data_IF_980751309716
#
_entry.id   IF_980751309716
#
_cell.length_a   1.000
_cell.length_b   1.000
_cell.length_c   1.000
_cell.angle_alpha   90.00
_cell.angle_beta   90.00
_cell.angle_gamma   90.00
#
_symmetry.space_group_name_H-M   'P 1'
#
loop_
_entity.id
_entity.type
_entity.pdbx_description
1 polymer ?
#
# COMPACT_ATOMS: atom_id res chain seq x y z
N UNK A 1 22.50 18.55 23.43
CA UNK A 1 22.39 17.33 23.70
C UNK A 1 21.39 17.15 23.12
N UNK A 2 21.91 15.79 22.19
CA UNK A 2 20.50 15.15 21.50
C UNK A 2 20.16 13.56 22.26
N UNK A 3 18.72 13.35 22.71
CA UNK A 3 17.87 12.57 23.43
C UNK A 3 17.94 11.44 22.70
N UNK A 4 19.20 10.63 23.33
CA UNK A 4 18.62 9.19 22.56
C UNK A 4 16.92 8.93 21.98
N UNK A 5 16.92 7.90 21.19
CA UNK A 5 16.05 7.49 20.99
C UNK A 5 15.81 5.96 21.60
N UNK A 6 14.04 6.29 22.43
CA UNK A 6 14.31 4.68 23.16
C UNK A 6 13.33 4.17 22.31
N UNK A 7 13.22 3.28 21.24
CA UNK A 7 12.77 2.27 20.75
C UNK A 7 11.65 1.49 20.82
N UNK A 8 11.72 1.21 22.55
CA UNK A 8 11.00 0.12 23.38
C UNK A 8 9.72 0.12 22.85
N UNK A 9 9.43 1.53 23.10
CA UNK A 9 7.47 1.18 22.93
C UNK A 9 7.10 1.29 21.35
N UNK A 10 7.76 1.53 21.09
CA UNK A 10 7.73 0.98 19.56
C UNK A 10 7.89 -0.31 18.92
N UNK A 11 9.13 -0.78 19.37
CA UNK A 11 9.02 -2.65 19.56
C UNK A 11 7.88 -2.92 20.39
N UNK A 12 7.15 -2.69 20.94
CA UNK A 12 6.37 -2.97 21.52
C UNK A 12 5.04 -2.99 21.12
N UNK A 13 4.66 -1.73 19.90
CA UNK A 13 3.55 -1.81 19.10
C UNK A 13 3.83 -2.73 17.98
N UNK A 14 4.87 -2.83 17.64
CA UNK A 14 5.44 -3.15 16.47
C UNK A 14 5.05 -5.03 16.75
N UNK A 15 5.51 -5.54 17.96
CA UNK A 15 5.01 -7.02 18.39
C UNK A 15 3.72 -7.23 18.49
N UNK A 16 3.08 -6.27 19.00
CA UNK A 16 1.23 -6.25 19.13
C UNK A 16 0.29 -6.45 17.09
N UNK A 17 0.75 -5.26 16.51
CA UNK A 17 0.76 -5.47 14.87
C UNK A 17 1.39 -6.77 14.67
N UNK A 18 1.88 -7.17 14.49
CA UNK A 18 2.04 -8.53 13.65
C UNK A 18 1.37 -9.79 14.66
N UNK A 19 1.11 -9.55 15.74
CA UNK A 19 -0.04 -10.65 16.31
C UNK A 19 -1.71 -10.17 15.60
N UNK A 20 -2.13 -9.22 14.90
CA UNK A 20 -3.14 -8.90 14.21
C UNK A 20 -3.19 -9.67 13.36
N UNK A 21 -3.95 -10.29 12.99
CA UNK A 21 -5.18 -11.08 12.21
C UNK A 21 -5.23 -10.26 10.91
N UNK A 22 -5.13 -11.10 9.40
CA UNK A 22 -4.74 -10.54 8.17
C UNK A 22 -5.06 -11.32 7.65
N UNK A 23 -6.02 -10.91 6.79
CA UNK A 23 -6.83 -12.16 5.68
C UNK A 23 -6.44 -11.50 3.93
N UNK A 24 -5.35 -12.07 3.40
CA UNK A 24 -5.21 -11.99 2.42
C UNK A 24 -5.78 -12.43 0.84
N UNK A 25 -5.82 -11.78 -0.26
CA UNK A 25 -5.86 -13.04 -1.41
C UNK A 25 -7.67 -12.88 -1.47
N UNK A 26 -8.79 -12.46 -0.77
CA UNK A 26 -9.91 -12.75 -1.13
C UNK A 26 -10.45 -11.23 -1.52
N UNK A 27 -11.69 -10.86 -2.54
CA UNK A 27 -12.50 -9.94 -3.06
C UNK A 27 -13.05 -9.38 -1.39
N UNK A 28 -13.38 -8.29 -1.39
CA UNK A 28 -13.82 -7.64 -0.36
C UNK A 28 -14.14 -6.67 -0.74
N UNK A 29 -15.40 -5.75 0.47
CA UNK A 29 -15.71 -4.59 0.21
C UNK A 29 -14.65 -3.34 0.41
N UNK A 30 -14.15 -2.51 -0.12
CA UNK A 30 -13.23 -1.41 -0.25
C UNK A 30 -13.36 -1.05 1.44
N UNK A 31 -14.19 -0.61 1.94
CA UNK A 31 -14.60 -0.11 3.39
C UNK A 31 -13.85 -1.53 4.35
N UNK A 32 -13.96 -3.02 4.42
CA UNK A 32 -13.58 -3.97 5.43
C UNK A 32 -12.20 -3.93 5.01
N UNK A 33 -11.65 -4.23 4.09
CA UNK A 33 -9.93 -4.11 3.75
C UNK A 33 -9.36 -2.59 4.49
N UNK A 34 -10.11 -1.37 3.99
CA UNK A 34 -9.27 0.07 4.32
C UNK A 34 -9.51 0.07 5.91
N UNK A 35 -10.82 -0.57 6.73
CA UNK A 35 -10.87 -0.65 7.87
C UNK A 35 -9.96 -1.50 8.58
N UNK A 36 -10.19 -3.04 8.26
CA UNK A 36 -9.68 -4.15 9.15
C UNK A 36 -8.05 -4.47 8.81
N UNK A 37 -7.41 -4.35 7.37
CA UNK A 37 -6.69 -4.32 7.36
C UNK A 37 -5.24 -3.52 7.18
N UNK A 38 -6.07 -1.81 7.23
CA UNK A 38 -4.97 -0.77 6.49
C UNK A 38 -5.20 -0.04 7.84
N UNK A 39 -6.35 0.48 8.51
CA UNK A 39 -6.47 1.13 9.63
C UNK A 39 -6.14 0.71 10.95
N UNK A 40 -6.84 -0.19 10.90
CA UNK A 40 -5.99 -1.08 12.12
C UNK A 40 -4.85 -1.40 12.50
N UNK A 41 -4.18 -1.48 11.19
CA UNK A 41 -2.70 -2.23 11.30
C UNK A 41 -1.93 -0.52 11.87
N UNK A 42 -2.19 0.42 11.20
CA UNK A 42 -1.52 1.53 11.27
C UNK A 42 -2.01 2.32 12.75
N UNK A 43 -3.25 2.05 13.29
CA UNK A 43 -3.55 2.39 14.90
C UNK A 43 -2.88 1.61 15.37
N UNK A 44 -2.43 0.00 15.43
CA UNK A 44 -2.03 -0.53 16.40
C UNK A 44 -0.11 -0.04 16.78
N UNK A 45 0.26 0.73 15.42
CA UNK A 45 1.71 1.22 15.14
C UNK A 45 1.56 2.45 15.94
N UNK A 46 0.90 2.98 16.02
CA UNK A 46 0.40 4.58 16.87
C UNK A 46 0.28 4.51 18.22
N UNK A 47 -0.60 3.55 18.55
CA UNK A 47 -1.53 3.65 19.73
C UNK A 47 -0.90 4.20 20.99
N UNK A 48 -0.94 5.23 21.46
CA UNK A 48 -0.67 6.03 22.77
C UNK A 48 -0.10 7.20 22.29
N UNK A 49 0.32 7.53 21.42
CA UNK A 49 1.28 8.27 20.67
C UNK A 49 0.38 9.75 20.53
N UNK A 50 0.66 10.82 20.51
CA UNK A 50 -0.28 12.25 19.92
C UNK A 50 0.31 12.21 18.33
N UNK A 51 -1.09 11.71 17.72
CA UNK A 51 -0.93 12.04 16.10
C UNK A 51 -0.86 13.85 15.77
N UNK A 52 0.78 13.86 15.01
CA UNK A 52 0.49 14.93 14.70
C UNK A 52 0.86 15.23 13.36
N UNK A 53 -0.50 15.67 12.59
CA UNK A 53 -0.48 15.46 11.02
C UNK A 53 -0.94 16.74 10.56
N UNK A 54 -1.84 17.96 11.24
CA UNK A 54 -2.03 19.23 10.81
C UNK A 54 -0.79 20.13 11.44
N UNK A 55 -0.61 20.88 10.22
CA UNK A 55 0.11 21.84 9.81
C UNK A 55 0.17 23.00 11.39
N UNK A 56 -0.58 22.77 11.43
CA UNK A 56 -1.12 24.22 13.20
C UNK A 56 -0.50 23.54 14.43
N UNK A 57 -0.27 21.98 14.03
CA UNK A 57 -0.18 21.42 15.41
C UNK A 57 1.36 22.17 15.56
N UNK A 58 2.27 22.42 14.77
CA UNK A 58 3.82 22.70 14.80
C UNK A 58 3.69 24.27 15.43
N UNK A 59 2.62 24.91 15.12
CA UNK A 59 2.72 26.64 15.32
C UNK A 59 3.48 27.07 17.00
N UNK A 60 3.42 26.02 17.61
CA UNK A 60 3.73 26.51 19.26
C UNK A 60 4.76 27.40 19.64
N UNK A 61 6.15 27.95 18.45
CA UNK A 61 6.69 28.48 18.67
C UNK A 61 5.75 29.81 17.82
N UNK A 62 4.63 30.06 17.05
CA UNK A 62 4.56 31.34 16.49
C UNK A 62 4.23 32.41 17.54
N UNK A 63 5.02 33.66 17.27
CA UNK A 63 4.25 35.13 17.91
C UNK A 63 3.06 35.57 17.92
N UNK A 64 2.22 34.47 17.23
CA UNK A 64 0.41 34.96 16.97
C UNK A 64 -0.19 34.37 17.71
N UNK A 65 -1.52 34.31 17.84
CA UNK A 65 -2.39 33.00 18.63
C UNK A 65 -2.38 32.39 18.15
N UNK A 66 -1.71 31.84 16.71
CA UNK A 66 -2.20 30.31 15.94
C UNK A 66 -1.52 29.35 16.69
N UNK A 67 -0.40 30.03 17.55
CA UNK A 67 0.85 29.75 18.62
C UNK A 67 -0.07 28.80 19.69
N UNK A 68 -1.63 28.84 20.47
CA UNK A 68 -2.56 27.96 21.10
C UNK A 68 -2.93 26.73 19.75
N UNK A 69 -2.87 26.75 18.77
CA UNK A 69 -2.86 25.45 18.11
C UNK A 69 -1.72 24.22 17.99
N UNK A 70 -0.64 25.10 18.69
CA UNK A 70 0.63 24.00 19.05
C UNK A 70 0.42 22.59 20.07
N UNK A 71 0.97 21.75 19.15
CA UNK A 71 1.47 20.21 20.28
C UNK A 71 2.48 20.34 21.25
N UNK A 72 2.27 19.87 22.42
CA UNK A 72 3.18 19.79 23.67
C UNK A 72 4.24 18.48 23.18
N UNK A 73 5.60 18.79 22.82
CA UNK A 73 6.57 18.14 22.16
C UNK A 73 7.38 17.20 23.46
N UNK A 74 7.02 17.71 24.89
CA UNK A 74 7.09 16.91 25.50
C UNK A 74 6.16 15.02 26.00
N UNK A 75 5.06 15.15 25.21
CA UNK A 75 4.51 14.21 25.37
C UNK A 75 5.22 13.13 24.27
N UNK A 76 5.15 11.78 24.05
CA UNK A 76 5.20 10.82 22.66
C UNK A 76 4.23 11.31 21.92
N UNK A 77 4.82 11.65 20.47
CA UNK A 77 4.32 12.00 19.36
C UNK A 77 4.70 11.12 18.11
N UNK A 78 3.98 11.43 17.01
CA UNK A 78 4.44 10.84 15.78
C UNK A 78 3.79 11.55 14.77
N UNK A 79 4.05 11.55 14.03
CA UNK A 79 3.92 12.97 12.63
C UNK A 79 4.18 11.48 11.41
N UNK A 80 2.71 11.68 10.66
CA UNK A 80 2.58 10.69 9.87
C UNK A 80 3.11 11.06 8.72
N UNK A 81 3.03 10.85 7.21
CA UNK A 81 3.20 11.08 5.77
C UNK A 81 2.22 9.59 5.64
N UNK A 82 1.82 9.99 4.30
CA UNK A 82 0.60 8.97 3.75
C UNK A 82 1.20 9.29 2.03
N UNK A 83 1.51 7.94 1.23
CA UNK A 83 1.74 7.92 -0.10
C UNK A 83 0.80 6.55 -0.70
N UNK A 84 0.71 6.70 -1.58
CA UNK A 84 -0.48 5.33 -2.23
C UNK A 84 0.05 5.55 -3.55
N UNK A 85 -0.12 3.90 -4.51
CA UNK A 85 -0.16 4.05 -6.03
C UNK A 85 -1.29 4.12 -6.83
N UNK A 86 -1.58 4.48 -7.64
CA UNK A 86 -3.07 3.49 -8.57
C UNK A 86 -2.66 3.82 -9.40
N UNK A 87 -3.31 3.06 -10.62
CA UNK A 87 -3.10 2.90 -12.21
C UNK A 87 -3.97 4.29 -12.40
N UNK A 88 -3.24 4.93 -13.59
CA UNK A 88 -3.86 6.23 -14.39
C UNK A 88 -4.97 5.52 -15.07
N UNK A 89 -5.55 4.76 -15.15
CA UNK A 89 -6.63 4.20 -16.04
C UNK A 89 -8.04 5.21 -15.38
N UNK A 90 -8.81 5.74 -16.35
CA UNK A 90 -9.65 6.72 -15.74
C UNK A 90 -10.88 5.80 -14.68
N UNK A 91 -10.75 4.27 -15.04
CA UNK A 91 -11.79 3.74 -14.37
C UNK A 91 -11.12 3.64 -12.49
N UNK A 92 -9.75 3.82 -12.49
CA UNK A 92 -9.72 4.60 -11.18
C UNK A 92 -9.83 5.44 -10.51
N UNK A 93 -10.11 6.49 -11.09
CA UNK A 93 -10.39 7.77 -10.93
C UNK A 93 -11.78 8.09 -10.20
N UNK A 94 -12.36 6.87 -9.80
CA UNK A 94 -13.61 6.74 -9.20
C UNK A 94 -13.93 6.55 -7.27
N UNK A 95 -14.69 5.87 -7.21
CA UNK A 95 -15.46 5.28 -6.31
C UNK A 95 -14.28 5.13 -5.08
N UNK A 96 -13.31 3.92 -5.19
CA UNK A 96 -12.56 3.43 -4.57
C UNK A 96 -11.79 3.89 -3.98
N UNK A 97 -10.82 5.25 -5.22
CA UNK A 97 -10.41 6.18 -4.54
C UNK A 97 -11.10 7.73 -3.34
N UNK A 98 -12.06 7.83 -3.63
CA UNK A 98 -12.81 8.68 -2.91
C UNK A 98 -12.67 8.04 -1.36
N UNK A 99 -13.43 6.38 -1.12
CA UNK A 99 -13.86 5.68 -0.34
C UNK A 99 -12.30 5.70 0.53
N UNK A 100 -10.95 5.55 -0.13
CA UNK A 100 -10.02 5.36 0.19
C UNK A 100 -9.33 6.57 0.92
N UNK A 101 -9.82 8.10 0.65
CA UNK A 101 -9.65 9.32 0.77
C UNK A 101 -10.24 9.71 2.09
N UNK A 102 -11.61 9.03 2.17
CA UNK A 102 -12.28 9.39 3.53
C UNK A 102 -12.30 8.52 4.95
N UNK A 103 -11.71 7.38 4.32
CA UNK A 103 -11.50 6.13 4.92
C UNK A 103 -9.76 6.09 5.81
N UNK A 104 -8.78 6.06 4.91
CA UNK A 104 -7.62 6.17 4.99
C UNK A 104 -6.68 7.43 5.37
N UNK A 105 -6.95 8.15 3.91
CA UNK A 105 -6.13 8.96 4.31
C UNK A 105 -6.60 10.54 5.27
N UNK A 106 -7.90 10.39 5.38
CA UNK A 106 -8.89 11.90 6.37
C UNK A 106 -7.81 11.00 8.00
N UNK A 107 -7.02 10.16 8.21
CA UNK A 107 -6.71 9.32 9.15
C UNK A 107 -5.48 9.69 9.60
N UNK A 108 -4.59 9.24 7.96
CA UNK A 108 -2.83 9.68 8.38
C UNK A 108 -2.59 10.40 7.19
N UNK A 109 -3.41 11.03 6.27
CA UNK A 109 -1.97 12.34 5.68
C UNK A 109 -2.25 13.21 6.12
N UNK A 110 -1.45 14.13 6.17
CA UNK A 110 -0.78 15.35 6.55
C UNK A 110 -2.46 16.75 6.12
N UNK A 111 -2.92 17.45 6.79
CA UNK A 111 -3.22 18.47 6.57
C UNK A 111 -2.86 19.49 7.03
N UNK A 112 -2.72 20.62 5.93
CA UNK A 112 -2.67 21.93 5.27
C UNK A 112 -2.98 22.94 6.73
N UNK A 113 -2.42 24.28 6.73
CA UNK A 113 -2.79 25.24 7.89
C UNK A 113 -4.01 25.28 7.55
N UNK A 114 -4.96 25.36 6.35
CA UNK A 114 -5.96 25.44 6.07
C UNK A 114 -7.00 24.45 5.72
N UNK A 115 -6.70 23.37 6.19
CA UNK A 115 -7.24 21.49 6.73
C UNK A 115 -7.55 21.06 5.52
N UNK A 116 -6.55 21.46 4.70
CA UNK A 116 -6.55 20.61 3.01
C UNK A 116 -5.90 19.23 3.37
N UNK A 117 -6.32 18.08 3.00
CA UNK A 117 -5.75 16.99 2.57
C UNK A 117 -4.68 16.94 1.60
N UNK A 118 -3.25 16.99 2.44
CA UNK A 118 -1.86 16.34 1.64
C UNK A 118 -1.57 15.14 1.90
N UNK A 119 -1.82 14.16 0.87
CA UNK A 119 -1.69 12.67 0.56
C UNK A 119 -0.68 12.78 -0.72
N UNK A 120 0.38 12.07 -0.58
CA UNK A 120 1.30 11.74 -2.08
C UNK A 120 0.73 10.22 -2.82
N UNK A 121 0.37 11.10 -3.94
CA UNK A 121 -0.66 10.20 -4.92
C UNK A 121 0.13 10.03 -6.55
N UNK A 122 0.77 9.12 -6.27
CA UNK A 122 1.19 8.61 -7.71
C UNK A 122 0.30 7.74 -8.87
N UNK A 123 0.39 7.97 -9.73
CA UNK A 123 -0.27 7.48 -11.20
C UNK A 123 0.26 6.29 -12.14
N UNK A 124 1.17 5.68 -11.51
CA UNK A 124 1.72 4.35 -12.51
C UNK A 124 1.31 3.76 -13.53
N UNK A 125 1.11 3.99 -14.90
CA UNK A 125 0.22 3.05 -15.76
C UNK A 125 0.69 1.22 -15.25
N UNK A 126 -0.22 0.39 -14.88
CA UNK A 126 -0.85 -0.30 -14.00
C UNK A 126 -0.62 -0.99 -12.68
N UNK A 127 -0.92 0.14 -11.94
CA UNK A 127 -0.87 0.35 -10.71
C UNK A 127 0.53 -0.15 -9.75
N UNK A 128 0.66 -0.21 -9.17
CA UNK A 128 1.95 -0.56 -7.99
C UNK A 128 2.83 1.08 -8.10
N UNK A 129 4.29 0.15 -8.08
CA UNK A 129 5.36 1.37 -7.83
C UNK A 129 5.63 1.14 -9.03
N UNK A 130 5.95 2.73 -9.35
CA UNK A 130 6.93 3.32 -10.86
C UNK A 130 8.30 2.84 -10.63
N UNK A 131 8.96 3.07 -9.31
CA UNK A 131 10.29 2.71 -8.74
C UNK A 131 10.11 3.03 -7.35
N UNK A 132 9.98 1.72 -6.84
CA UNK A 132 9.86 1.45 -5.21
C UNK A 132 11.38 2.95 -4.72
N UNK A 133 11.96 2.83 -5.09
CA UNK A 133 13.05 3.98 -4.95
C UNK A 133 12.63 5.20 -4.74
N UNK A 134 11.92 5.85 -5.79
CA UNK A 134 11.60 7.13 -6.10
C UNK A 134 9.97 7.47 -5.34
N UNK A 135 9.29 6.07 -4.82
CA UNK A 135 8.24 6.28 -3.98
C UNK A 135 8.71 6.77 -2.45
N UNK A 136 10.23 5.63 -1.96
CA UNK A 136 10.11 5.80 -1.23
C UNK A 136 11.24 7.54 -0.64
N UNK A 137 11.87 7.51 -1.46
CA UNK A 137 12.39 9.04 -1.40
C UNK A 137 11.22 10.20 -1.32
N UNK A 138 10.50 10.63 -2.23
CA UNK A 138 9.45 11.61 -2.30
C UNK A 138 8.97 11.75 -1.17
N UNK A 139 8.75 9.99 -0.64
CA UNK A 139 7.57 10.33 0.49
C UNK A 139 7.94 10.39 1.62
N UNK A 140 9.60 10.26 1.83
CA UNK A 140 10.03 10.28 3.06
C UNK A 140 10.94 11.90 2.88
N UNK A 141 11.25 12.58 2.13
CA UNK A 141 11.66 14.12 1.65
C UNK A 141 10.24 14.70 2.28
N UNK A 142 8.86 14.10 2.08
CA UNK A 142 7.84 15.37 2.48
C UNK A 142 6.95 14.97 3.91
N UNK A 143 7.80 13.92 4.84
CA UNK A 143 7.05 13.45 5.93
C UNK A 143 7.44 14.99 6.98
N UNK A 144 8.29 15.92 6.89
CA UNK A 144 8.67 17.12 7.51
C UNK A 144 9.89 17.75 7.62
N UNK A 145 10.19 19.13 7.39
CA UNK A 145 10.74 19.93 7.65
C UNK A 145 12.05 19.54 8.72
N UNK A 146 13.65 19.39 7.95
CA UNK A 146 14.80 19.09 9.12
C UNK A 146 14.46 19.79 10.73
N UNK A 147 14.05 21.66 10.40
CA UNK A 147 13.56 22.04 11.72
C UNK A 147 12.63 21.52 12.68
N UNK A 148 11.99 20.98 12.14
CA UNK A 148 10.42 20.76 12.49
C UNK A 148 11.41 19.13 13.52
N UNK A 149 11.62 18.44 12.73
CA UNK A 149 12.21 17.03 13.05
C UNK A 149 13.09 17.54 13.92
N UNK A 150 14.43 18.05 14.31
CA UNK A 150 14.88 18.13 15.00
C UNK A 150 13.72 18.61 16.83
N UNK A 151 12.85 19.30 16.40
CA UNK A 151 12.52 19.94 17.18
C UNK A 151 11.28 18.70 17.53
N UNK A 152 10.98 17.86 17.31
CA UNK A 152 10.45 16.54 17.51
C UNK A 152 11.05 15.64 18.09
N UNK A 153 12.70 15.48 17.82
CA UNK A 153 13.37 14.34 18.21
C UNK A 153 13.81 15.11 19.99
N UNK A 154 14.11 16.71 19.50
CA UNK A 154 14.47 16.99 21.05
C UNK A 154 13.26 17.10 21.94
N UNK A 155 11.98 16.82 21.55
CA UNK A 155 11.42 16.79 22.93
C UNK A 155 10.89 15.53 23.90
N UNK A 156 10.57 14.09 22.54
CA UNK A 156 10.24 13.61 23.91
C UNK A 156 11.23 12.34 23.25
N UNK A 157 11.89 11.56 24.06
CA UNK A 157 12.70 10.24 23.14
C UNK A 157 11.73 9.15 22.45
N UNK A 158 10.46 9.15 22.67
CA UNK A 158 9.40 7.87 22.65
C UNK A 158 8.99 8.42 20.57
N UNK A 159 9.18 9.59 20.56
CA UNK A 159 8.67 10.78 19.58
C UNK A 159 9.19 10.24 18.31
N UNK A 160 8.53 10.03 17.15
CA UNK A 160 8.97 9.36 15.84
C UNK A 160 7.94 9.29 14.70
N UNK A 161 8.77 8.76 13.39
CA UNK A 161 7.64 9.56 11.96
C UNK A 161 7.72 8.01 11.59
N UNK A 162 6.05 8.30 11.36
CA UNK A 162 5.63 6.93 10.54
C UNK A 162 5.46 7.46 8.78
N UNK A 163 6.06 6.45 8.64
CA UNK A 163 5.95 6.70 6.57
C UNK A 163 4.96 5.41 6.12
N UNK A 164 3.86 5.88 5.81
CA UNK A 164 2.96 4.83 4.85
C UNK A 164 2.29 5.00 3.79
N UNK A 165 2.47 3.98 3.17
CA UNK A 165 2.54 3.75 1.32
C UNK A 165 1.89 2.64 1.34
N UNK A 166 0.98 2.82 0.26
CA UNK A 166 -0.15 2.59 -0.27
C UNK A 166 0.06 1.76 -1.57
N UNK A 167 0.28 0.58 -1.81
CA UNK A 167 1.08 0.05 -3.43
C UNK A 167 -0.57 -0.57 -3.60
N UNK A 168 -1.18 -0.05 -5.21
CA UNK A 168 -2.18 -0.34 -5.09
C UNK A 168 -2.37 -0.55 -7.27
N UNK A 169 -2.67 -1.75 -7.18
CA UNK A 169 -2.74 -2.17 -8.30
C UNK A 169 -4.29 -2.00 -8.59
N UNK A 170 -4.61 -2.95 -10.16
CA UNK A 170 -5.88 -2.86 -10.38
C UNK A 170 -6.12 -4.15 -11.58
N UNK A 171 -7.67 -4.61 -11.89
CA UNK A 171 -7.96 -5.58 -12.52
C UNK A 171 -9.58 -5.57 -12.74
N UNK A 172 -9.75 -5.60 -13.87
CA UNK A 172 -11.17 -5.24 -14.34
C UNK A 172 -11.84 -6.60 -14.15
N UNK A 173 -12.91 -6.53 -13.53
CA UNK A 173 -13.68 -7.75 -13.36
C UNK A 173 -15.28 -7.47 -14.33
N UNK A 174 -15.90 -8.28 -14.73
CA UNK A 174 -17.14 -7.99 -16.01
C UNK A 174 -17.94 -9.43 -16.22
N UNK A 175 -18.96 -9.35 -16.51
CA UNK A 175 -19.82 -10.22 -16.78
C UNK A 175 -20.30 -10.44 -18.53
N UNK A 176 -19.54 -11.12 -19.25
CA UNK A 176 -19.33 -11.59 -20.24
C UNK A 176 -20.60 -13.03 -20.93
N UNK A 177 -21.53 -12.69 -21.67
CA UNK A 177 -22.32 -14.10 -21.90
C UNK A 177 -22.58 -15.00 -20.82
N UNK A 178 -22.98 -14.38 -19.38
CA UNK A 178 -23.20 -14.82 -18.11
C UNK A 178 -22.10 -15.24 -17.51
N UNK A 179 -20.61 -15.85 -18.12
CA UNK A 179 -19.34 -16.14 -17.50
C UNK A 179 -18.91 -14.92 -16.62
N UNK A 180 -18.12 -15.11 -16.08
CA UNK A 180 -17.27 -14.15 -15.54
C UNK A 180 -15.88 -13.96 -15.72
N UNK A 181 -15.22 -12.52 -16.34
CA UNK A 181 -13.58 -12.28 -16.58
C UNK A 181 -13.12 -11.50 -15.83
N UNK A 182 -12.04 -11.78 -15.41
CA UNK A 182 -11.20 -10.91 -15.28
C UNK A 182 -10.22 -10.37 -16.36
N UNK A 183 -9.70 -8.88 -15.88
CA UNK A 183 -9.15 -8.46 -16.98
C UNK A 183 -8.92 -7.79 -18.02
N UNK A 184 -10.15 -7.51 -17.77
CA UNK A 184 -11.84 -6.30 -19.11
C UNK A 184 -13.23 -5.97 -17.86
N UNK A 185 -13.29 -4.25 -18.15
CA UNK A 185 -14.19 -4.37 -17.27
C UNK A 185 -15.00 -2.93 -18.77
N UNK A 186 -15.49 -2.04 -18.18
CA UNK A 186 -16.36 -1.16 -18.88
C UNK A 186 -16.59 -0.05 -17.85
N UNK A 187 -16.13 1.31 -18.39
CA UNK A 187 -16.71 2.19 -17.55
C UNK A 187 -17.73 2.90 -16.77
N UNK A 188 -18.63 2.25 -17.92
CA UNK A 188 -20.57 2.64 -17.75
C UNK A 188 -21.15 1.35 -18.93
N UNK A 189 -22.26 1.51 -18.71
CA UNK A 189 -23.11 0.70 -19.47
C UNK A 189 -23.25 1.32 -21.14
N UNK A 190 -22.86 2.45 -21.38
CA UNK A 190 -22.75 3.00 -22.70
C UNK A 190 -21.01 2.73 -23.49
N UNK A 191 -20.26 2.10 -22.73
CA UNK A 191 -18.54 2.50 -22.76
C UNK A 191 -18.68 0.69 -23.40
N UNK A 192 -17.44 0.57 -24.10
CA UNK A 192 -17.18 -0.56 -24.80
C UNK A 192 -15.92 -1.70 -23.58
N UNK A 193 -16.56 -2.56 -23.41
CA UNK A 193 -15.53 -3.08 -22.58
C UNK A 193 -14.28 -3.42 -23.05
N UNK A 194 -13.02 -2.98 -22.69
CA UNK A 194 -11.82 -2.94 -22.65
C UNK A 194 -10.87 -3.80 -21.39
N UNK A 195 -9.85 -3.66 -21.74
CA UNK A 195 -8.91 -4.27 -20.63
C UNK A 195 -8.62 -3.67 -19.78
N UNK A 196 -8.48 -3.71 -17.98
CA UNK A 196 -8.56 -3.60 -17.22
C UNK A 196 -7.32 -4.23 -16.15
N UNK A 197 -6.47 -3.84 -15.75
CA UNK A 197 -5.31 -2.95 -15.81
C UNK A 197 -4.95 -3.44 -17.71
N UNK A 198 -5.11 -2.12 -18.42
CA UNK A 198 -4.63 -2.50 -20.00
C UNK A 198 -3.04 -2.44 -20.14
N UNK A 199 -2.59 -1.75 -18.89
CA UNK A 199 -0.93 -1.83 -19.31
C UNK A 199 -0.20 -3.07 -19.03
N UNK A 200 -1.31 -3.83 -18.28
CA UNK A 200 -0.42 -5.24 -17.83
C UNK A 200 -1.23 -6.04 -18.61
N UNK A 201 -2.06 -6.58 -19.03
CA UNK A 201 -2.55 -7.43 -20.07
C UNK A 201 -2.21 -6.79 -21.36
N UNK A 202 -1.32 -5.55 -22.14
CA UNK A 202 -1.03 -5.70 -23.44
C UNK A 202 0.66 -5.82 -22.92
N UNK A 203 0.97 -5.76 -21.62
CA UNK A 203 2.81 -6.35 -21.90
C UNK A 203 2.58 -7.85 -21.71
N UNK A 204 1.56 -8.31 -21.11
CA UNK A 204 1.81 -9.85 -21.10
C UNK A 204 1.29 -10.55 -22.61
N UNK A 205 0.41 -9.48 -23.34
CA UNK A 205 -0.15 -10.05 -24.66
C UNK A 205 0.87 -10.16 -26.02
N UNK A 206 1.21 -8.46 -26.36
CA UNK A 206 2.28 -7.89 -26.72
C UNK A 206 2.68 -6.81 -26.55
N UNK A 207 4.26 -7.59 -25.90
CA UNK A 207 5.51 -7.00 -25.64
C UNK A 207 6.35 -6.10 -26.49
N UNK A 208 6.04 -5.21 -26.33
CA UNK A 208 7.08 -3.97 -26.72
C UNK A 208 8.63 -3.63 -26.12
N UNK A 209 9.71 -4.25 -26.60
CA UNK A 209 10.55 -3.95 -25.87
C UNK A 209 11.20 -1.93 -25.97
N UNK A 210 10.87 -1.39 -26.40
CA UNK A 210 10.93 -0.04 -26.59
C UNK A 210 9.89 0.78 -25.76
N UNK A 211 8.60 -0.09 -25.56
CA UNK A 211 7.56 0.56 -24.83
C UNK A 211 8.15 0.55 -22.74
N UNK A 212 8.28 1.73 -22.59
CA UNK A 212 9.16 1.93 -20.64
C UNK A 212 8.05 1.09 -20.31
N UNK A 213 6.63 1.43 -20.17
CA UNK A 213 5.86 0.80 -19.39
C UNK A 213 5.74 -0.97 -19.17
N UNK A 214 6.15 -1.40 -20.77
CA UNK A 214 5.82 -3.08 -20.77
C UNK A 214 7.39 -3.53 -20.19
N UNK A 215 8.16 -2.69 -20.25
CA UNK A 215 9.83 -3.26 -19.51
C UNK A 215 10.00 -3.11 -18.25
N UNK A 216 9.00 -2.03 -17.61
CA UNK A 216 8.87 -2.03 -16.18
C UNK A 216 7.63 -3.23 -15.83
N UNK A 217 6.69 -3.33 -16.49
CA UNK A 217 5.64 -4.55 -16.05
C UNK A 217 6.46 -6.01 -16.21
N UNK A 218 7.45 -6.30 -16.94
CA UNK A 218 8.35 -7.29 -16.99
C UNK A 218 9.27 -7.33 -16.05
N UNK A 219 9.40 -6.17 -15.26
CA UNK A 219 11.14 -6.40 -14.43
C UNK A 219 10.54 -6.40 -13.04
N UNK A 220 9.15 -5.60 -12.95
CA UNK A 220 8.50 -6.24 -11.43
C UNK A 220 7.57 -7.56 -11.59
N UNK A 221 7.06 -8.01 -12.31
CA UNK A 221 6.61 -9.30 -12.37
C UNK A 221 7.74 -10.14 -12.69
N UNK A 222 9.27 -9.98 -12.84
CA UNK A 222 10.65 -11.28 -13.58
C UNK A 222 10.54 -11.93 -14.41
N UNK A 223 11.37 -12.22 -15.10
CA UNK A 223 11.17 -13.18 -16.02
C UNK A 223 10.78 -14.01 -16.03
N UNK A 224 10.58 -15.11 -14.89
CA UNK A 224 10.34 -16.32 -15.19
C UNK A 224 8.47 -16.36 -14.65
N UNK A 225 7.70 -15.39 -14.11
CA UNK A 225 6.59 -14.98 -14.15
C UNK A 225 6.21 -14.13 -15.72
N UNK A 226 6.53 -13.33 -15.85
CA UNK A 226 6.39 -12.86 -17.12
C UNK A 226 6.04 -13.54 -18.22
N UNK A 227 7.44 -14.80 -18.39
CA UNK A 227 7.56 -15.90 -19.53
C UNK A 227 6.21 -16.60 -19.29
N UNK A 228 5.98 -17.17 -17.81
CA UNK A 228 4.83 -17.94 -17.53
C UNK A 228 2.81 -17.66 -17.88
N UNK A 229 3.03 -16.13 -17.78
CA UNK A 229 1.91 -15.08 -17.95
C UNK A 229 1.68 -15.04 -18.59
N UNK A 230 2.53 -14.64 -19.80
CA UNK A 230 2.33 -14.44 -21.17
C UNK A 230 2.16 -16.14 -21.93
N UNK A 231 2.47 -17.41 -21.39
CA UNK A 231 2.17 -18.24 -22.22
C UNK A 231 0.85 -19.01 -21.46
N UNK A 232 1.21 -19.11 -20.11
CA UNK A 232 0.07 -19.87 -19.47
C UNK A 232 -1.04 -18.93 -19.37
N UNK A 233 -2.03 -19.91 -18.65
CA UNK A 233 -3.24 -19.04 -17.88
C UNK A 233 -3.43 -19.87 -16.48
N UNK A 234 -3.92 -19.21 -15.91
CA UNK A 234 -3.96 -19.05 -14.37
C UNK A 234 -5.80 -19.47 -14.43
N UNK A 235 -6.61 -20.79 -14.45
CA UNK A 235 -7.87 -20.79 -14.13
C UNK A 235 -8.10 -20.68 -12.68
N UNK A 236 -9.41 -20.69 -12.02
CA UNK A 236 -9.90 -21.24 -10.59
C UNK A 236 -10.47 -22.65 -11.32
N UNK A 237 -10.96 -23.30 -9.97
CA UNK A 237 -11.33 -24.16 -10.16
C UNK A 237 -12.60 -24.52 -11.24
N UNK A 238 -13.51 -23.69 -11.44
CA UNK A 238 -14.42 -23.30 -12.04
C UNK A 238 -14.37 -22.94 -13.44
N UNK A 239 -12.86 -22.96 -13.80
CA UNK A 239 -12.74 -22.76 -15.54
C UNK A 239 -12.31 -20.96 -15.61
N UNK A 240 -12.66 -19.95 -14.61
CA UNK A 240 -13.01 -18.71 -14.69
C UNK A 240 -10.94 -18.25 -14.99
N UNK A 241 -10.72 -17.62 -16.54
CA UNK A 241 -9.47 -17.23 -15.98
C UNK A 241 -8.86 -15.39 -15.46
N UNK A 242 -7.95 -15.87 -14.22
CA UNK A 242 -7.41 -15.11 -13.39
C UNK A 242 -6.33 -14.61 -13.64
N UNK A 243 -5.92 -15.14 -14.23
CA UNK A 243 -4.00 -14.52 -15.11
C UNK A 243 -3.90 -13.17 -14.80
N UNK A 244 -4.94 -12.44 -15.09
CA UNK A 244 -4.45 -10.68 -14.58
C UNK A 244 -4.54 -9.89 -13.65
N UNK A 245 -5.66 -11.31 -12.95
CA UNK A 245 -5.61 -10.68 -11.40
C UNK A 245 -4.11 -11.26 -10.81
N UNK A 246 -3.56 -12.50 -10.81
CA UNK A 246 -2.59 -12.83 -10.16
C UNK A 246 -1.21 -11.66 -10.78
N UNK A 247 -1.04 -11.69 -12.47
CA UNK A 247 -0.30 -10.54 -13.02
C UNK A 247 -0.49 -9.11 -12.10
N UNK A 248 -1.97 -8.77 -12.05
CA UNK A 248 -1.65 -7.73 -10.80
C UNK A 248 -1.36 -7.64 -9.76
N UNK A 249 -1.42 -8.95 -8.96
CA UNK A 249 -1.21 -9.02 -7.37
C UNK A 249 0.37 -9.02 -7.19
N UNK A 250 1.30 -9.42 -8.03
CA UNK A 250 2.57 -9.71 -8.16
C UNK A 250 3.06 -8.75 -8.14
N UNK A 251 2.66 -7.87 -9.10
CA UNK A 251 3.20 -6.53 -9.54
C UNK A 251 3.02 -5.80 -8.00
N UNK A 252 1.97 -5.68 -7.47
CA UNK A 252 1.63 -4.86 -6.66
C UNK A 252 2.75 -5.24 -4.92
N UNK A 253 2.58 -6.49 -4.98
CA UNK A 253 3.63 -7.23 -4.02
C UNK A 253 4.91 -7.25 -3.86
N UNK A 254 5.51 -7.04 -5.60
CA UNK A 254 6.93 -6.47 -5.31
C UNK A 254 7.11 -4.90 -5.57
N UNK A 255 6.32 -4.67 -5.76
CA UNK A 255 6.02 -3.20 -5.38
C UNK A 255 6.83 -3.31 -3.58
N UNK A 256 5.75 -3.76 -2.92
CA UNK A 256 6.56 -3.57 -1.21
C UNK A 256 7.37 -4.04 -0.89
N UNK A 257 8.43 -5.30 -1.50
CA UNK A 257 9.69 -5.29 -1.37
C UNK A 257 10.73 -4.24 -2.19
N UNK A 258 10.44 -4.07 -3.00
CA UNK A 258 11.53 -3.25 -3.59
C UNK A 258 11.17 -1.72 -2.49
N UNK A 259 10.57 -1.07 -2.03
CA UNK A 259 10.18 0.25 -1.82
C UNK A 259 10.49 0.06 0.25
N UNK A 260 10.30 -1.32 0.62
CA UNK A 260 10.64 -1.16 1.50
C UNK A 260 12.36 -1.15 2.01
N UNK A 261 12.80 -2.37 1.05
CA UNK A 261 13.92 -2.16 0.66
C UNK A 261 14.64 -0.51 0.72
N UNK A 262 14.07 0.17 -0.24
CA UNK A 262 14.68 1.51 -0.42
C UNK A 262 14.60 2.63 0.51
N UNK A 263 13.55 2.34 1.31
CA UNK A 263 13.22 2.79 3.08
C UNK A 263 13.94 2.38 4.06
N UNK A 264 15.57 1.49 4.05
CA UNK A 264 16.28 0.97 4.56
C UNK A 264 17.12 1.77 4.47
N UNK A 265 17.34 2.73 3.63
CA UNK A 265 18.52 3.75 3.08
C UNK A 265 17.40 5.52 3.74
N UNK A 266 16.60 5.38 3.16
CA UNK A 266 15.99 6.68 3.59
C UNK A 266 15.35 7.48 4.78
N UNK A 267 15.07 6.08 5.78
CA UNK A 267 15.04 6.47 7.23
C UNK A 267 15.79 6.61 8.16
N UNK A 268 15.91 7.43 8.66
CA UNK A 268 17.03 7.81 10.23
C UNK A 268 15.66 6.31 11.76
N UNK A 269 16.85 6.23 12.58
CA UNK A 269 16.58 5.12 13.66
C UNK A 269 14.82 6.05 14.45
N UNK A 270 14.25 7.03 13.80
CA UNK A 270 13.52 7.13 14.53
C UNK A 270 12.07 7.15 13.07
N UNK A 271 12.72 6.78 12.34
CA UNK A 271 11.56 6.12 11.35
C UNK A 271 11.31 4.90 11.24
N UNK A 272 9.67 4.73 11.41
CA UNK A 272 8.57 3.82 11.28
C UNK A 272 8.10 3.89 9.38
N UNK A 273 8.29 2.64 8.68
CA UNK A 273 7.68 2.33 7.82
C UNK A 273 6.37 1.32 8.08
N UNK A 274 5.30 1.68 7.67
CA UNK A 274 4.15 0.74 7.22
C UNK A 274 3.74 0.61 5.53
N UNK A 275 4.03 -0.24 5.12
CA UNK A 275 3.38 -0.45 4.05
C UNK A 275 2.47 -1.42 3.60
N UNK A 276 1.20 -1.87 2.51
CA UNK A 276 0.37 -2.01 2.05
C UNK A 276 0.13 -2.34 0.97
N UNK A 277 -0.05 -3.41 0.21
CA UNK A 277 -0.36 -4.20 -1.11
C UNK A 277 -1.63 -4.50 -1.51
N UNK A 278 -2.22 -4.03 -2.53
CA UNK A 278 -3.61 -4.44 -2.77
C UNK A 278 -3.97 -4.06 -4.34
N UNK A 279 -5.09 -4.74 -4.90
CA UNK A 279 -5.30 -5.22 -6.08
C UNK A 279 -7.36 -4.50 -5.97
N UNK A 280 -7.45 -3.79 -6.78
CA UNK A 280 -8.73 -3.01 -7.09
C UNK A 280 -9.10 -3.47 -7.96
N UNK A 281 -10.64 -4.28 -7.44
CA UNK A 281 -11.23 -4.91 -8.53
C UNK A 281 -12.28 -4.42 -9.17
N UNK A 282 -11.95 -3.58 -10.27
CA UNK A 282 -13.24 -2.36 -11.27
C UNK A 282 -13.62 -3.09 -11.90
N UNK A 283 -15.41 -2.55 -11.35
CA UNK A 283 -16.67 -3.17 -11.30
C UNK A 283 -17.95 -2.19 -12.38
N UNK A 284 -17.91 -2.51 -13.49
CA UNK A 284 -19.40 -1.67 -13.59
C UNK A 284 -20.25 -1.48 -13.20
N UNK A 285 -21.29 -0.12 -13.03
CA UNK A 285 -22.28 0.26 -12.36
C UNK A 285 -21.88 -0.07 -10.77
N UNK A 286 -21.54 -0.34 -10.17
CA UNK A 286 -21.43 -0.92 -8.33
C UNK A 286 -19.61 -0.46 -8.08
N UNK A 287 -19.66 -0.64 -6.98
CA UNK A 287 -19.05 -0.69 -5.86
C UNK A 287 -17.39 -1.38 -6.18
N UNK A 288 -16.36 -0.59 -6.32
CA UNK A 288 -14.99 -1.50 -6.49
C UNK A 288 -14.85 -2.40 -5.63
N UNK A 289 -14.24 -3.57 -5.46
CA UNK A 289 -13.57 -4.66 -4.43
C UNK A 289 -12.42 -4.33 -4.28
N UNK A 290 -11.62 -4.67 -3.19
CA UNK A 290 -10.30 -4.73 -2.86
C UNK A 290 -9.73 -6.06 -2.17
N UNK A 291 -8.70 -6.39 -2.99
CA UNK A 291 -7.72 -7.71 -2.68
C UNK A 291 -6.70 -7.38 -1.79
N UNK A 292 -6.64 -7.45 -0.30
CA UNK A 292 -5.48 -7.16 0.31
C UNK A 292 -4.30 -8.36 0.01
N UNK A 293 -3.14 -7.83 -0.55
CA UNK A 293 -2.11 -8.90 -0.68
C UNK A 293 -0.83 -9.04 0.16
N UNK A 294 -0.49 -7.95 0.63
CA UNK A 294 1.09 -8.05 1.67
C UNK A 294 0.56 -6.58 2.49
N UNK A 295 1.47 -6.83 3.80
CA UNK A 295 1.99 -5.53 4.65
C UNK A 295 2.91 -5.82 4.85
N UNK A 296 3.94 -4.57 5.18
CA UNK A 296 5.48 -4.94 5.29
C UNK A 296 5.80 -3.80 6.67
N UNK A 297 6.48 -3.57 7.33
CA UNK A 297 6.82 -2.76 8.33
C UNK A 297 9.01 -2.71 8.27
N UNK A 298 9.24 -1.03 8.48
CA UNK A 298 10.74 -1.15 8.13
C UNK A 298 10.69 -0.66 9.07
N UNK A 299 11.69 -0.83 10.25
CA UNK A 299 12.10 -0.29 11.79
C UNK A 299 12.74 -0.85 12.07
N UNK A 300 13.76 -0.16 13.01
CA UNK A 300 15.29 -0.46 13.89
C UNK A 300 15.98 -1.92 13.43
N UNK A 301 16.54 -1.67 12.08
CA UNK A 301 17.53 -2.72 11.37
C UNK A 301 16.11 -3.79 10.62
N UNK A 302 15.06 -3.95 11.01
CA UNK A 302 14.63 -5.12 10.36
C UNK A 302 13.49 -4.71 9.38
N UNK A 303 13.58 -5.33 8.33
CA UNK A 303 12.12 -5.38 7.49
C UNK A 303 11.64 -6.63 7.52
N UNK A 304 10.15 -6.32 7.75
CA UNK A 304 9.11 -7.68 8.13
C UNK A 304 8.09 -8.00 6.72
N UNK A 305 7.93 -8.52 5.90
CA UNK A 305 6.99 -8.51 5.05
C UNK A 305 5.66 -10.07 5.30
N UNK A 306 4.70 -10.20 4.98
CA UNK A 306 3.53 -10.90 5.18
C UNK A 306 2.97 -10.94 3.90
N UNK A 307 2.91 -11.56 3.15
CA UNK A 307 2.32 -11.49 1.66
C UNK A 307 1.61 -13.34 1.24
N UNK A 308 0.93 -12.76 0.17
CA UNK A 308 0.58 -13.95 -0.63
C UNK A 308 1.50 -14.69 -1.39
N UNK A 309 2.67 -14.22 -1.47
CA UNK A 309 3.83 -14.59 -2.49
C UNK A 309 4.24 -14.27 -3.84
N UNK A 310 4.68 -14.39 -4.60
CA UNK A 310 5.31 -13.39 -5.82
C UNK A 310 5.68 -14.63 -6.92
N UNK A 311 5.03 -16.08 -7.07
CA UNK A 311 5.81 -16.74 -7.89
C UNK A 311 4.54 -17.31 -8.42
N UNK A 312 4.53 -16.70 -9.87
CA UNK A 312 2.85 -17.21 -10.61
C UNK A 312 2.73 -18.58 -10.73
N UNK A 313 3.28 -19.44 -11.04
CA UNK A 313 3.50 -21.07 -10.89
C UNK A 313 2.73 -20.77 -9.90
N UNK A 314 2.68 -20.82 -8.47
CA UNK A 314 2.47 -21.29 -7.10
C UNK A 314 1.11 -20.49 -6.86
N UNK A 315 0.06 -20.06 -8.18
CA UNK A 315 -0.57 -19.51 -7.71
C UNK A 315 -2.25 -20.18 -8.08
N UNK A 316 -3.40 -20.07 -7.11
CA UNK A 316 -4.86 -20.53 -8.17
C UNK A 316 -6.03 -19.72 -7.54
N UNK A 317 -6.87 -20.04 -8.01
CA UNK A 317 -7.91 -19.44 -6.96
C UNK A 317 -9.33 -20.33 -7.26
N UNK A 318 -10.56 -19.66 -6.19
CA UNK A 318 -11.85 -20.28 -6.18
C UNK A 318 -12.38 -19.48 -6.45
N UNK A 319 -13.76 -19.39 -6.73
CA UNK A 319 -14.83 -18.74 -6.62
C UNK A 319 -15.90 -19.04 -5.10
N UNK A 320 -15.69 -18.05 -4.48
CA UNK A 320 -16.59 -18.56 -3.23
C UNK A 320 -17.54 -17.71 -3.00
N UNK A 321 -18.67 -17.87 -2.38
CA UNK A 321 -19.69 -16.91 -1.47
C UNK A 321 -19.82 -16.29 -0.80
N UNK A 322 -19.62 -15.11 -1.05
CA UNK A 322 -19.20 -13.95 0.76
C UNK A 322 -20.28 -12.86 0.36
N UNK A 323 -20.74 -12.59 1.61
CA UNK A 323 -22.06 -11.34 1.23
C UNK A 323 -22.70 -11.27 0.22
N UNK A 324 -23.43 -12.73 -0.12
CA UNK A 324 -24.48 -12.51 -0.63
C UNK A 324 -24.20 -12.90 -2.29
N UNK A 325 -22.58 -12.74 -2.61
CA UNK A 325 -22.04 -12.35 -3.55
C UNK A 325 -21.44 -13.42 -4.21
N UNK A 326 -20.81 -13.97 -5.49
CA UNK A 326 -19.58 -14.86 -6.00
C UNK A 326 -18.30 -13.79 -5.63
N UNK A 327 -17.36 -14.23 -4.63
CA UNK A 327 -16.06 -13.57 -5.30
C UNK A 327 -14.67 -14.49 -5.22
N UNK A 328 -13.94 -14.06 -5.77
CA UNK A 328 -12.45 -14.39 -6.35
C UNK A 328 -11.70 -14.67 -4.77
N UNK A 329 -11.24 -15.86 -4.79
CA UNK A 329 -10.37 -15.96 -3.52
C UNK A 329 -9.00 -16.73 -4.22
N UNK A 330 -7.69 -15.61 -4.29
CA UNK A 330 -6.56 -16.15 -5.07
C UNK A 330 -5.72 -16.98 -3.60
N UNK A 331 -5.32 -18.11 -4.05
CA UNK A 331 -4.60 -19.51 -3.48
C UNK A 331 -3.08 -19.48 -3.98
N UNK A 332 -2.19 -19.50 -2.96
CA UNK A 332 -0.93 -19.51 -3.56
C UNK A 332 -0.10 -21.02 -2.68
N UNK A 333 -0.17 -21.36 -3.43
CA UNK A 333 1.15 -23.25 -2.52
C UNK A 333 0.33 -23.73 -1.40
N UNK A 334 -1.10 -23.80 -1.31
CA UNK A 334 -1.87 -24.60 -0.39
C UNK A 334 -1.82 -23.92 1.23
N UNK A 335 -1.06 -22.73 0.78
CA UNK A 335 -1.22 -21.50 2.35
C UNK A 335 -2.57 -21.25 2.60
N UNK A 336 -2.50 -21.06 4.13
CA UNK A 336 -3.51 -20.32 4.71
C UNK A 336 -3.17 -19.26 4.74
N UNK A 337 -4.35 -18.52 3.62
CA UNK A 337 -4.18 -16.92 3.77
C UNK A 337 -4.36 -15.93 4.54
N UNK A 338 -5.33 -16.52 5.88
CA UNK A 338 -4.94 -15.97 7.00
C UNK A 338 -3.81 -15.96 8.29
N UNK A 339 -3.03 -16.86 7.79
CA UNK A 339 -1.43 -17.18 8.48
C UNK A 339 -0.44 -17.33 7.62
N UNK A 340 -0.29 -16.51 6.67
CA UNK A 340 0.70 -16.44 5.73
C UNK A 340 2.23 -16.07 6.59
N UNK A 341 3.69 -16.62 5.97
CA UNK A 341 4.68 -16.29 6.55
C UNK A 341 5.33 -15.39 6.73
N UNK A 342 5.95 -14.55 8.01
CA UNK A 342 6.75 -13.22 7.45
C UNK A 342 8.16 -13.60 7.31
N UNK A 343 8.63 -13.01 6.13
CA UNK A 343 9.67 -12.87 5.93
C UNK A 343 10.51 -11.86 6.66
N UNK A 344 11.65 -11.54 7.81
CA UNK A 344 12.51 -11.19 7.92
C UNK A 344 14.12 -10.39 7.37
N UNK A 345 14.33 -9.12 6.79
CA UNK A 345 15.56 -8.81 6.65
C UNK A 345 16.09 -7.80 6.97
N UNK A 346 17.41 -7.94 7.18
CA UNK A 346 18.27 -7.58 8.53
C UNK A 346 18.69 -5.87 7.42
N UNK A 347 18.94 -4.64 8.34
CA UNK A 347 19.38 -3.80 7.92
C UNK A 347 20.19 -2.88 8.86
N UNK A 348 21.15 -2.01 8.17
CA UNK A 348 22.10 -1.41 8.84
C UNK A 348 20.89 0.24 9.55
N UNK A 349 20.87 0.10 10.53
CA UNK A 349 20.11 1.65 10.88
C UNK A 349 21.39 2.81 10.81
N UNK A 350 20.62 4.13 10.42
CA UNK A 350 21.24 5.27 10.28
C UNK A 350 20.60 6.05 11.57
N UNK A 351 21.68 6.42 11.88
CA UNK A 351 21.69 7.68 12.96
C UNK A 351 21.06 8.77 12.43
N UNK A 352 20.23 9.35 13.24
CA UNK A 352 19.48 10.85 13.02
C UNK A 352 20.36 11.77 12.73
N UNK A 353 21.71 11.65 13.35
CA UNK A 353 22.60 13.16 13.07
C UNK A 353 21.88 14.33 13.96
N UNK A 354 20.57 14.09 14.30
CA UNK A 354 20.24 15.85 15.13
C UNK A 354 20.29 16.01 15.97
#
# INVERSE_FOLDING_TARGET
>A
MSIPFDSSSAQKRLETFWQLAASFGMERNAYHNYLNEIVSDRYALINGLQLLRDELQFAAASKTDINVCGADLSLPSVVTTLAYTNCGDRIHQGEATKRYRDVVASRFATLSEIGELKLEAFFPAGGGTDNGATLAHVTVAHQIDESLRRRLYAGNPESMVLVAIDLKTHVGRLREDGQRVYGKTRESPWREPRAACGAIADALSHYHPHNLIHRRIRDDLGEKNFQFLSTQKIYTEEGVDITLAVASAIVAIRGIRNTSMALTQEMDERGLAHLTASTTVNRPSRDDLVIYLARATVFQGKVHIQSLGSKAELYGGKLVDYAGERRLQLTYDNHDINNLPIEEISYQIHASGL
#
